data_IF_795675613729
#
_entry.id   IF_795675613729
#
_cell.length_a   1.000
_cell.length_b   1.000
_cell.length_c   1.000
_cell.angle_alpha   90.00
_cell.angle_beta   90.00
_cell.angle_gamma   90.00
#
_symmetry.space_group_name_H-M   'P 1'
#
loop_
_entity.id
_entity.type
_entity.pdbx_description
1 polymer ?
#
# COMPACT_ATOMS: atom_id res chain seq x y z
N UNK A 1 0.01 13.76 25.89
CA UNK A 1 0.19 12.47 25.53
C UNK A 1 -0.06 11.88 26.59
N UNK A 2 -1.08 11.05 25.97
CA UNK A 2 -2.39 9.83 27.27
C UNK A 2 -1.25 9.00 26.72
N UNK A 3 -0.71 8.54 28.30
CA UNK A 3 -0.04 6.87 28.69
C UNK A 3 -0.99 5.93 28.18
N UNK A 4 -0.35 4.92 27.80
CA UNK A 4 -1.37 3.66 27.37
C UNK A 4 -1.26 3.24 29.05
N UNK A 5 -2.83 1.99 29.12
CA UNK A 5 -2.89 1.55 30.51
C UNK A 5 -1.78 0.36 30.51
N UNK A 6 -0.61 0.55 31.65
CA UNK A 6 0.14 -0.35 31.97
C UNK A 6 -0.23 -1.78 32.15
N UNK A 7 -1.45 -1.92 31.93
CA UNK A 7 -1.98 -3.54 32.23
C UNK A 7 -3.30 -3.54 32.09
N UNK A 8 -3.52 -4.08 30.86
CA UNK A 8 -4.70 -4.86 30.21
C UNK A 8 -5.65 -5.10 31.41
N UNK A 9 -7.32 -4.78 31.54
CA UNK A 9 -8.02 -5.41 32.59
C UNK A 9 -8.05 -6.97 32.42
N UNK A 10 -7.66 -7.86 33.44
CA UNK A 10 -8.32 -9.32 33.62
C UNK A 10 -9.27 -9.38 32.98
N UNK A 11 -9.58 -10.58 32.22
CA UNK A 11 -10.78 -10.67 31.56
C UNK A 11 -11.40 -12.08 32.21
N UNK A 12 -10.25 -12.59 33.04
CA UNK A 12 -11.24 -13.85 34.02
C UNK A 12 -12.51 -14.01 34.45
N UNK A 13 -13.28 -13.08 34.37
CA UNK A 13 -14.59 -12.91 34.50
C UNK A 13 -14.90 -13.66 33.54
N UNK A 14 -14.75 -13.73 32.14
CA UNK A 14 -15.34 -14.02 30.94
C UNK A 14 -15.56 -15.80 30.94
N UNK A 15 -15.10 -17.09 31.51
CA UNK A 15 -15.00 -18.06 31.71
C UNK A 15 -15.54 -19.05 32.30
N UNK A 16 -16.94 -18.30 32.98
CA UNK A 16 -17.63 -19.73 33.74
C UNK A 16 -19.43 -19.52 33.18
N UNK A 17 -19.78 -20.51 32.09
CA UNK A 17 -20.75 -21.26 32.02
C UNK A 17 -21.90 -21.01 33.51
N UNK A 18 -22.96 -20.18 33.00
CA UNK A 18 -23.93 -20.32 34.43
C UNK A 18 -25.23 -21.44 33.92
N UNK A 19 -24.70 -22.53 34.32
CA UNK A 19 -26.18 -23.42 34.51
C UNK A 19 -27.30 -22.85 35.02
N UNK A 20 -28.71 -23.42 34.00
CA UNK A 20 -29.93 -22.66 34.88
C UNK A 20 -30.59 -23.81 35.69
N UNK A 21 -30.62 -23.18 37.15
CA UNK A 21 -31.92 -24.19 38.04
C UNK A 21 -32.63 -23.41 39.18
N UNK A 22 -33.31 -23.32 39.52
CA UNK A 22 -34.21 -22.19 39.83
C UNK A 22 -34.39 -22.35 41.40
N UNK A 23 -35.05 -20.57 41.75
CA UNK A 23 -35.58 -20.52 42.84
C UNK A 23 -35.78 -18.89 42.75
N UNK A 24 -36.58 -18.41 43.24
CA UNK A 24 -37.48 -17.12 43.45
C UNK A 24 -38.05 -17.18 44.18
N UNK A 25 -38.42 -16.18 45.36
CA UNK A 25 -37.88 -14.72 45.42
C UNK A 25 -38.27 -13.59 46.36
N UNK A 26 -37.38 -12.47 46.73
CA UNK A 26 -37.42 -11.55 47.47
C UNK A 26 -36.50 -9.89 46.97
N UNK A 27 -37.32 -8.87 46.90
CA UNK A 27 -36.77 -7.43 47.28
C UNK A 27 -36.62 -6.99 46.28
N UNK A 28 -36.93 -6.29 45.39
CA UNK A 28 -36.74 -5.01 44.88
C UNK A 28 -35.35 -4.37 44.96
N UNK A 29 -34.84 -4.18 43.57
CA UNK A 29 -33.94 -3.15 42.64
C UNK A 29 -33.81 -3.70 41.69
N UNK A 30 -34.77 -2.79 40.61
CA UNK A 30 -34.63 -3.50 39.32
C UNK A 30 -33.18 -3.07 38.56
N UNK A 31 -32.46 -4.82 38.05
CA UNK A 31 -31.33 -4.73 37.68
C UNK A 31 -31.18 -4.24 36.10
N UNK A 32 -30.95 -3.02 35.82
CA UNK A 32 -30.70 -2.65 34.33
C UNK A 32 -29.67 -3.30 33.94
N UNK A 33 -29.80 -4.62 32.92
CA UNK A 33 -29.14 -5.53 31.57
C UNK A 33 -28.22 -4.53 31.89
N UNK A 34 -26.86 -4.99 32.56
CA UNK A 34 -25.33 -4.08 31.78
C UNK A 34 -24.71 -4.50 30.53
N UNK A 35 -25.34 -4.28 29.44
CA UNK A 35 -25.22 -4.37 28.31
C UNK A 35 -23.32 -4.30 28.19
N UNK A 36 -22.73 -5.37 27.23
CA UNK A 36 -21.68 -4.85 26.98
C UNK A 36 -21.07 -3.48 26.93
N UNK A 37 -20.20 -3.02 28.24
CA UNK A 37 -19.96 -1.82 28.23
C UNK A 37 -18.26 -2.03 27.10
N UNK A 38 -18.66 -1.40 26.48
CA UNK A 38 -18.23 -0.20 25.29
C UNK A 38 -17.51 1.12 25.70
N UNK A 39 -16.67 1.46 26.09
CA UNK A 39 -16.35 2.87 27.14
C UNK A 39 -17.20 4.04 26.70
N UNK A 40 -17.73 5.13 27.13
CA UNK A 40 -18.52 5.77 26.78
C UNK A 40 -18.32 6.92 25.90
N UNK A 41 -17.52 6.28 25.40
CA UNK A 41 -16.97 6.78 23.97
C UNK A 41 -17.99 6.60 22.66
N UNK A 42 -18.17 5.11 22.85
CA UNK A 42 -18.55 4.29 21.67
C UNK A 42 -20.33 4.20 21.79
N UNK A 43 -21.08 5.04 22.82
CA UNK A 43 -22.47 4.96 23.17
C UNK A 43 -22.87 5.61 21.93
N UNK A 44 -24.46 5.32 21.47
CA UNK A 44 -25.40 5.79 20.55
C UNK A 44 -25.51 7.09 20.94
N UNK A 45 -25.48 8.33 20.71
CA UNK A 45 -25.84 9.59 21.22
C UNK A 45 -27.80 9.62 20.55
N UNK A 46 -28.33 9.01 19.85
CA UNK A 46 -29.39 9.72 19.48
C UNK A 46 -29.60 10.96 18.89
N UNK A 47 -28.64 11.88 18.54
CA UNK A 47 -28.91 13.14 18.05
C UNK A 47 -28.19 13.13 16.43
N UNK A 48 -28.43 13.55 15.59
CA UNK A 48 -27.63 13.68 14.39
C UNK A 48 -26.37 14.64 14.98
N UNK A 49 -25.37 13.65 14.42
CA UNK A 49 -24.47 14.36 14.52
C UNK A 49 -23.28 14.58 15.94
N UNK A 50 -24.19 13.76 16.70
CA UNK A 50 -23.80 13.68 18.23
C UNK A 50 -22.62 13.32 18.52
N UNK A 51 -22.17 12.07 17.80
CA UNK A 51 -20.72 11.15 18.07
C UNK A 51 -19.59 12.58 17.73
N UNK A 52 -19.67 12.80 16.95
CA UNK A 52 -18.67 13.96 15.43
C UNK A 52 -18.42 15.01 16.79
N UNK A 53 -19.84 15.76 17.69
CA UNK A 53 -18.94 16.99 18.51
C UNK A 53 -18.78 16.52 19.61
N UNK A 54 -18.56 15.65 19.85
CA UNK A 54 -18.09 15.02 21.37
C UNK A 54 -16.57 14.65 21.03
N UNK A 55 -16.42 13.95 19.77
CA UNK A 55 -15.08 13.79 19.39
C UNK A 55 -14.35 15.49 18.95
N UNK A 56 -14.71 16.11 18.47
CA UNK A 56 -14.28 17.40 18.88
C UNK A 56 -14.18 17.78 19.94
N UNK A 57 -15.33 18.03 20.98
CA UNK A 57 -14.79 18.71 21.98
C UNK A 57 -13.79 18.24 22.89
N UNK A 58 -13.26 16.61 22.62
CA UNK A 58 -12.35 15.87 23.58
C UNK A 58 -11.05 16.06 22.89
N UNK A 59 -11.06 16.75 21.48
CA UNK A 59 -9.73 16.70 20.82
C UNK A 59 -9.49 17.97 21.37
N UNK A 60 -10.15 19.32 21.02
CA UNK A 60 -10.06 20.91 21.01
C UNK A 60 -8.41 20.94 22.13
N UNK A 61 -8.88 20.37 23.16
CA UNK A 61 -8.00 20.84 24.46
C UNK A 61 -6.06 20.55 23.82
N UNK A 62 -5.93 19.39 23.10
CA UNK A 62 -5.03 19.00 22.90
C UNK A 62 -4.29 19.54 21.48
N UNK A 63 -5.14 19.78 20.48
CA UNK A 63 -4.40 19.94 19.78
C UNK A 63 -3.47 21.10 19.71
N UNK A 64 -3.41 22.02 20.70
CA UNK A 64 -1.81 22.86 20.65
C UNK A 64 -0.73 22.30 21.63
N UNK A 65 -1.25 21.54 22.21
CA UNK A 65 -0.29 20.63 23.14
C UNK A 65 0.56 19.80 22.15
N UNK A 66 -0.19 19.12 21.09
CA UNK A 66 0.35 18.40 19.97
C UNK A 66 1.56 19.02 19.08
N UNK A 67 1.94 20.29 19.02
CA UNK A 67 2.45 20.67 17.63
C UNK A 67 3.83 20.98 18.93
N UNK A 68 3.54 21.69 19.93
CA UNK A 68 4.48 22.13 20.88
C UNK A 68 5.62 20.57 21.51
N UNK A 69 5.08 19.41 21.49
CA UNK A 69 5.43 18.21 21.81
C UNK A 69 6.25 17.91 20.40
N UNK A 70 5.49 18.07 19.09
CA UNK A 70 6.37 17.65 17.99
C UNK A 70 7.58 17.91 18.10
N UNK A 71 8.38 19.10 18.61
CA UNK A 71 8.99 19.81 18.49
C UNK A 71 10.20 18.94 18.80
N UNK A 72 10.31 18.04 19.17
CA UNK A 72 11.25 17.10 20.10
C UNK A 72 12.38 16.33 18.88
N UNK A 73 13.68 16.64 19.05
CA UNK A 73 14.36 16.09 17.75
C UNK A 73 14.12 14.29 17.82
N UNK A 74 13.94 13.35 18.95
CA UNK A 74 13.87 12.36 18.28
C UNK A 74 12.47 12.03 17.55
N UNK A 75 11.56 13.71 17.39
CA UNK A 75 10.36 13.33 16.22
C UNK A 75 11.02 13.61 14.95
N UNK A 76 11.69 14.43 14.72
CA UNK A 76 12.41 14.40 13.01
C UNK A 76 13.10 13.16 12.57
N UNK A 77 13.68 11.92 13.82
CA UNK A 77 14.63 10.84 13.15
C UNK A 77 12.95 10.19 12.69
N UNK A 78 11.82 10.13 13.32
CA UNK A 78 10.39 9.20 13.02
C UNK A 78 9.95 9.65 11.62
N UNK A 79 10.00 10.77 11.47
CA UNK A 79 9.70 11.65 10.17
C UNK A 79 10.32 11.36 8.90
N UNK A 80 11.42 10.93 8.95
CA UNK A 80 12.37 10.98 8.17
C UNK A 80 12.07 9.27 8.12
N UNK A 81 12.28 8.53 8.84
CA UNK A 81 12.09 6.90 9.27
C UNK A 81 10.76 6.75 7.94
N UNK A 82 9.48 7.36 8.77
CA UNK A 82 8.11 7.44 8.32
C UNK A 82 7.90 7.98 6.80
N UNK A 83 8.77 8.68 6.12
CA UNK A 83 8.49 9.32 4.90
C UNK A 83 9.27 8.23 3.80
N UNK A 84 10.25 7.79 4.09
CA UNK A 84 10.85 6.37 3.25
C UNK A 84 10.05 5.43 3.18
N UNK A 85 8.99 4.92 4.54
CA UNK A 85 8.57 3.87 4.70
C UNK A 85 7.22 4.01 3.33
N UNK A 86 6.77 5.09 4.11
CA UNK A 86 5.21 5.09 2.68
C UNK A 86 5.04 5.90 1.48
N UNK A 87 6.42 6.81 1.88
CA UNK A 87 6.57 7.13 -0.16
C UNK A 87 7.13 5.89 -1.03
N UNK A 88 7.41 4.49 -0.44
CA UNK A 88 7.99 3.66 -1.36
C UNK A 88 6.58 2.69 -2.13
N UNK A 89 5.68 2.22 -1.03
CA UNK A 89 4.30 1.67 -1.50
C UNK A 89 3.65 2.92 -2.35
N UNK A 90 3.56 4.23 -1.75
CA UNK A 90 3.02 5.19 -2.79
C UNK A 90 3.43 5.53 -4.23
N UNK A 91 5.06 5.58 -4.35
CA UNK A 91 5.02 5.35 -5.92
C UNK A 91 4.86 4.02 -6.14
N UNK A 92 5.16 2.84 -5.71
CA UNK A 92 5.27 1.46 -6.30
C UNK A 92 3.18 1.13 -6.89
N UNK A 93 2.39 1.50 -6.14
CA UNK A 93 0.85 1.62 -6.76
C UNK A 93 0.68 2.75 -7.57
N UNK A 94 1.18 3.78 -7.41
CA UNK A 94 0.73 5.00 -8.40
C UNK A 94 1.48 3.96 -9.59
N UNK A 95 2.84 3.78 -10.03
CA UNK A 95 3.64 3.07 -11.16
C UNK A 95 2.59 1.76 -11.39
N UNK A 96 2.42 1.27 -10.69
CA UNK A 96 1.17 0.18 -11.30
C UNK A 96 -0.19 0.65 -11.55
N UNK A 97 -0.61 1.72 -11.11
CA UNK A 97 -2.05 2.16 -11.54
C UNK A 97 -1.68 2.77 -12.87
N UNK A 98 -0.97 3.94 -13.01
CA UNK A 98 0.11 4.11 -14.24
C UNK A 98 0.03 3.37 -15.65
N UNK A 99 0.33 2.35 -15.17
CA UNK A 99 0.50 1.16 -16.55
C UNK A 99 -1.40 0.57 -16.84
N UNK A 100 -2.01 0.46 -15.67
CA UNK A 100 -2.87 -0.33 -15.48
C UNK A 100 -4.07 0.87 -16.47
N UNK A 101 -3.90 2.01 -16.14
CA UNK A 101 -4.53 3.57 -16.53
C UNK A 101 -4.26 3.74 -17.95
N UNK A 102 -3.63 3.51 -18.68
CA UNK A 102 -2.65 4.27 -20.07
C UNK A 102 -2.13 5.62 -19.83
N UNK A 103 -1.53 5.85 -18.52
CA UNK A 103 -0.69 6.85 -18.26
C UNK A 103 -1.88 7.80 -17.93
N UNK A 104 -3.42 7.29 -17.46
CA UNK A 104 -4.13 8.86 -17.29
C UNK A 104 -4.21 9.29 -15.87
N UNK A 105 -3.21 8.33 -15.22
CA UNK A 105 -3.34 8.54 -13.58
C UNK A 105 -1.68 7.72 -13.02
N UNK A 106 -0.98 8.57 -13.28
CA UNK A 106 0.60 8.31 -12.76
C UNK A 106 0.86 8.32 -11.30
N UNK A 107 2.23 8.32 -11.41
CA UNK A 107 2.73 7.60 -9.87
C UNK A 107 2.85 9.30 -9.12
N UNK A 108 3.03 10.58 -10.15
CA UNK A 108 2.84 11.76 -9.56
C UNK A 108 1.78 12.54 -9.07
N UNK A 109 0.21 11.99 -9.39
CA UNK A 109 -0.64 12.49 -9.21
C UNK A 109 -0.87 11.60 -7.68
N UNK A 110 -0.69 10.72 -7.97
CA UNK A 110 -0.87 9.80 -6.78
C UNK A 110 -0.11 10.16 -5.51
N UNK A 111 0.94 10.37 -6.01
CA UNK A 111 2.06 11.29 -4.64
C UNK A 111 1.55 12.39 -4.36
N UNK A 112 1.13 13.00 -5.17
CA UNK A 112 0.07 14.82 -4.79
C UNK A 112 -0.98 14.38 -3.96
N UNK A 113 -1.83 13.70 -4.68
CA UNK A 113 -3.15 13.00 -3.78
C UNK A 113 -3.27 12.51 -2.21
N UNK A 114 -1.71 11.31 -2.23
CA UNK A 114 -1.13 11.31 -0.90
C UNK A 114 -1.11 12.40 0.02
N UNK A 115 -0.23 13.05 -0.55
CA UNK A 115 0.70 14.52 0.35
C UNK A 115 -0.64 14.81 0.74
N UNK A 116 -1.77 15.68 0.09
CA UNK A 116 -2.33 16.77 -0.04
C UNK A 116 -3.72 16.40 1.48
N UNK A 117 -4.40 14.82 0.99
CA UNK A 117 -4.33 14.21 1.97
C UNK A 117 -4.65 14.01 3.00
N UNK A 118 -3.10 13.38 2.98
CA UNK A 118 -2.02 13.60 4.58
C UNK A 118 -2.34 14.24 5.19
N UNK A 119 -1.92 15.87 4.78
CA UNK A 119 -1.79 16.97 5.42
C UNK A 119 -2.77 17.36 6.00
N UNK A 120 -4.01 17.29 4.72
CA UNK A 120 -5.59 17.69 5.63
C UNK A 120 -6.33 16.82 6.47
N UNK A 121 -5.45 15.26 6.32
CA UNK A 121 -5.89 14.74 7.92
C UNK A 121 -5.31 15.20 9.19
N UNK A 122 -3.97 14.85 8.89
CA UNK A 122 -3.08 15.39 9.98
C UNK A 122 -3.87 16.66 11.01
N UNK A 123 -3.88 17.76 10.45
CA UNK A 123 -4.89 18.99 10.92
C UNK A 123 -5.97 18.13 11.68
N UNK A 124 -7.25 17.62 11.20
CA UNK A 124 -8.41 17.32 11.39
C UNK A 124 -8.73 16.51 11.97
N UNK A 125 -7.93 15.31 11.65
CA UNK A 125 -7.92 13.93 12.50
C UNK A 125 -7.84 13.69 14.01
N UNK A 126 -9.18 12.53 14.58
CA UNK A 126 -9.19 12.93 16.08
C UNK A 126 -7.91 12.18 16.39
N UNK A 127 -7.24 11.15 15.72
CA UNK A 127 -5.39 10.18 16.06
C UNK A 127 -5.02 10.76 14.74
N UNK A 128 -3.96 11.43 14.84
CA UNK A 128 -2.88 11.68 13.97
C UNK A 128 -1.64 11.04 13.78
N UNK A 129 -1.66 9.89 14.45
CA UNK A 129 -1.07 8.75 14.59
C UNK A 129 -1.55 7.46 13.38
N UNK A 130 -2.53 8.13 12.87
CA UNK A 130 -3.27 6.86 11.72
C UNK A 130 -2.08 7.33 10.30
N UNK A 131 -1.27 6.68 9.60
CA UNK A 131 -1.21 7.27 8.17
C UNK A 131 -2.00 6.57 7.20
N UNK A 132 -2.40 7.40 6.43
CA UNK A 132 -3.34 7.20 4.98
C UNK A 132 -2.28 6.72 3.94
N UNK A 133 -2.70 5.83 3.27
CA UNK A 133 -2.16 5.16 2.35
C UNK A 133 -2.85 4.53 1.23
N UNK A 134 -2.60 4.37 0.03
CA UNK A 134 -3.41 3.64 -1.19
C UNK A 134 -3.18 2.26 -0.33
N UNK A 135 -4.23 1.11 -0.78
CA UNK A 135 -4.40 0.19 -0.26
C UNK A 135 -4.27 -0.93 -1.61
N UNK A 136 -3.73 -2.22 -1.25
CA UNK A 136 -4.42 -3.38 -2.65
C UNK A 136 -5.35 -3.39 -2.97
N UNK A 137 -6.63 -3.61 -2.11
CA UNK A 137 -7.78 -3.93 -2.70
C UNK A 137 -8.18 -2.36 -3.42
N UNK A 138 -7.64 -1.47 -2.86
CA UNK A 138 -8.38 -0.04 -3.48
C UNK A 138 -7.38 0.09 -5.27
N UNK A 139 -6.14 -0.60 -5.39
CA UNK A 139 -5.68 -0.49 -7.02
C UNK A 139 -6.66 -1.51 -7.72
N UNK A 140 -7.01 -3.07 -7.08
CA UNK A 140 -7.77 -3.54 -7.38
C UNK A 140 -9.03 -2.97 -8.38
N UNK A 141 -9.38 -2.40 -7.02
CA UNK A 141 -10.57 -1.44 -7.86
C UNK A 141 -11.07 -0.76 -8.65
N UNK A 142 -9.65 0.05 -8.51
CA UNK A 142 -9.42 0.93 -9.56
C UNK A 142 -9.20 0.52 -11.33
N UNK A 143 -8.35 -0.55 -10.68
CA UNK A 143 -8.20 -1.72 -12.33
C UNK A 143 -8.98 -2.32 -13.18
N UNK A 144 -10.62 -2.87 -11.89
CA UNK A 144 -11.84 -3.47 -12.86
C UNK A 144 -12.66 -1.90 -13.17
N UNK A 145 -12.20 -0.56 -12.12
CA UNK A 145 -13.25 0.55 -13.20
C UNK A 145 -12.59 1.10 -14.10
N UNK A 146 -11.40 1.06 -14.32
CA UNK A 146 -10.93 1.12 -16.13
C UNK A 146 -11.25 0.33 -16.88
N UNK A 147 -11.17 -0.71 -16.82
CA UNK A 147 -11.69 -1.69 -17.26
C UNK A 147 -12.96 -1.67 -17.95
N UNK A 148 -14.20 -1.25 -16.83
CA UNK A 148 -15.40 -1.57 -16.79
C UNK A 148 -15.21 -0.59 -18.00
N UNK A 149 -14.52 0.82 -17.66
CA UNK A 149 -15.20 2.17 -18.70
C UNK A 149 -14.47 2.10 -19.75
N UNK A 150 -13.38 0.95 -19.82
CA UNK A 150 -13.09 0.72 -21.13
C UNK A 150 -13.99 0.12 -21.90
N UNK A 151 -14.75 -0.82 -21.73
CA UNK A 151 -15.39 -1.45 -22.25
C UNK A 151 -17.15 -1.45 -22.79
N UNK A 152 -17.69 0.12 -21.73
CA UNK A 152 -18.75 0.55 -21.64
C UNK A 152 -18.66 1.94 -22.81
N UNK A 153 -17.06 1.44 -23.14
CA UNK A 153 -16.84 3.40 -23.85
C UNK A 153 -17.26 4.55 -22.94
N UNK A 154 -16.89 4.57 -21.25
CA UNK A 154 -17.30 5.43 -20.91
C UNK A 154 -15.93 6.54 -20.58
N UNK A 155 -16.37 7.63 -19.67
CA UNK A 155 -15.14 8.53 -19.49
C UNK A 155 -14.44 7.86 -17.88
N UNK A 156 -13.59 7.48 -17.58
CA UNK A 156 -13.15 6.70 -16.77
C UNK A 156 -13.07 8.06 -15.46
N UNK A 157 -12.26 9.98 -15.72
CA UNK A 157 -12.32 10.35 -15.20
C UNK A 157 -13.69 10.89 -14.00
N UNK A 158 -14.82 10.89 -15.49
CA UNK A 158 -16.34 11.41 -14.60
C UNK A 158 -16.87 10.28 -14.06
N UNK A 159 -16.51 9.32 -14.37
CA UNK A 159 -17.34 7.93 -13.40
C UNK A 159 -16.45 7.95 -11.88
N UNK A 160 -14.89 8.14 -11.88
CA UNK A 160 -14.57 7.88 -11.21
C UNK A 160 -14.62 8.93 -9.61
N UNK A 161 -15.20 10.66 -10.74
CA UNK A 161 -15.89 11.67 -10.06
C UNK A 161 -16.67 11.62 -9.39
N UNK A 162 -17.72 10.68 -9.96
CA UNK A 162 -18.94 10.60 -9.50
C UNK A 162 -19.14 9.34 -8.37
N UNK A 163 -18.36 8.36 -8.05
CA UNK A 163 -18.07 7.31 -7.36
C UNK A 163 -17.85 7.94 -6.01
N UNK A 164 -16.78 9.20 -6.44
CA UNK A 164 -16.08 9.66 -5.20
C UNK A 164 -17.05 10.77 -4.41
N UNK A 165 -18.07 11.47 -5.16
CA UNK A 165 -18.82 12.32 -5.01
C UNK A 165 -20.16 11.04 -3.67
N UNK A 166 -20.46 10.14 -4.49
CA UNK A 166 -21.54 9.58 -3.35
C UNK A 166 -21.00 8.52 -2.54
N UNK A 167 -19.45 8.05 -2.43
CA UNK A 167 -19.02 7.83 -1.73
C UNK A 167 -18.85 8.65 -0.29
N UNK A 168 -18.16 10.09 -0.63
CA UNK A 168 -18.41 11.07 0.72
C UNK A 168 -20.24 11.22 0.92
N UNK A 169 -20.70 11.14 0.38
CA UNK A 169 -22.45 11.15 0.67
C UNK A 169 -22.56 10.01 1.49
N UNK A 170 -22.23 9.09 1.13
CA UNK A 170 -22.81 7.82 2.13
C UNK A 170 -21.67 7.80 3.43
N UNK A 171 -20.59 8.14 3.39
CA UNK A 171 -19.78 8.77 4.88
C UNK A 171 -20.54 9.75 5.69
N UNK A 172 -20.57 10.89 4.84
CA UNK A 172 -21.60 11.88 5.57
C UNK A 172 -23.15 11.36 6.65
N UNK A 173 -23.57 10.42 5.47
CA UNK A 173 -24.90 9.92 6.45
C UNK A 173 -24.53 8.81 7.14
N UNK A 174 -23.03 7.97 7.06
CA UNK A 174 -22.28 7.19 8.59
C UNK A 174 -22.38 7.21 9.40
N UNK A 175 -21.52 9.32 9.30
CA UNK A 175 -21.68 9.92 10.16
C UNK A 175 -22.25 10.79 11.14
N UNK A 176 -23.76 10.72 10.18
CA UNK A 176 -24.44 11.44 11.01
C UNK A 176 -25.27 10.52 11.95
N UNK A 177 -25.39 9.23 11.36
CA UNK A 177 -26.10 7.88 11.71
C UNK A 177 -25.65 7.29 13.10
N UNK A 178 -24.45 7.53 13.97
CA UNK A 178 -23.27 7.38 14.64
C UNK A 178 -23.13 5.99 14.60
N UNK A 179 -22.89 5.63 13.19
CA UNK A 179 -22.47 4.82 12.76
C UNK A 179 -20.66 3.75 13.29
N UNK A 180 -20.23 4.81 13.91
CA UNK A 180 -19.21 4.20 15.09
C UNK A 180 -19.03 3.27 16.00
N UNK A 181 -20.49 3.20 16.53
CA UNK A 181 -20.89 2.17 17.02
C UNK A 181 -20.60 1.45 17.11
N UNK A 182 -21.11 0.57 15.75
CA UNK A 182 -20.77 -0.42 14.87
C UNK A 182 -19.23 -1.29 15.36
N UNK A 183 -18.57 -0.22 15.46
CA UNK A 183 -16.74 -0.89 15.98
C UNK A 183 -16.87 -1.34 17.18
N UNK A 184 -17.77 -1.19 18.12
CA UNK A 184 -17.77 -1.70 19.27
C UNK A 184 -18.10 -3.81 19.11
N UNK A 185 -18.48 -3.77 17.96
CA UNK A 185 -18.91 -5.29 17.40
C UNK A 185 -17.61 -6.08 16.98
N UNK A 186 -16.70 -5.41 17.10
CA UNK A 186 -15.08 -5.98 16.38
C UNK A 186 -14.12 -6.48 17.71
N UNK A 187 -14.46 -7.22 17.47
CA UNK A 187 -13.04 -8.53 18.30
C UNK A 187 -12.09 -8.14 18.43
N UNK A 188 -11.56 -7.93 19.71
CA UNK A 188 -9.84 -8.32 19.49
C UNK A 188 -9.17 -9.71 18.57
N UNK A 189 -9.97 -10.85 18.56
CA UNK A 189 -9.31 -11.46 17.90
C UNK A 189 -9.53 -11.20 16.52
N UNK A 190 -11.30 -10.31 15.92
CA UNK A 190 -10.88 -10.17 14.46
C UNK A 190 -9.87 -9.16 13.97
N UNK A 191 -9.46 -8.33 15.15
CA UNK A 191 -8.21 -7.05 14.93
C UNK A 191 -6.85 -7.54 14.63
N UNK A 192 -6.84 -8.52 15.78
CA UNK A 192 -5.26 -9.51 15.71
C UNK A 192 -5.15 -10.13 14.54
N UNK A 193 -6.40 -10.58 14.26
CA UNK A 193 -6.58 -11.70 12.73
C UNK A 193 -5.90 -10.64 11.19
N UNK A 194 -6.69 -9.46 11.50
CA UNK A 194 -6.72 -8.85 10.22
C UNK A 194 -5.36 -7.90 10.12
N UNK A 195 -4.55 -7.70 11.74
CA UNK A 195 -3.37 -7.07 11.37
C UNK A 195 -2.37 -8.59 10.76
N UNK A 196 -2.64 -9.78 11.36
CA UNK A 196 -1.36 -10.64 10.81
C UNK A 196 -1.72 -10.90 9.37
N UNK A 197 -2.47 -10.89 8.89
CA UNK A 197 -3.49 -11.20 7.22
C UNK A 197 -2.55 -9.60 6.67
N UNK A 198 -2.93 -9.00 6.94
CA UNK A 198 -2.12 -7.19 5.85
C UNK A 198 -0.39 -7.82 6.05
N UNK A 199 -0.12 -8.23 7.40
CA UNK A 199 1.48 -8.15 7.50
C UNK A 199 1.84 -9.21 6.72
N UNK A 200 1.33 -10.43 6.37
CA UNK A 200 1.48 -11.40 5.36
C UNK A 200 1.31 -11.14 4.28
N UNK A 201 0.57 -10.41 4.03
CA UNK A 201 0.30 -9.94 2.54
C UNK A 201 1.02 -8.68 1.71
N UNK A 202 1.58 -8.06 2.96
CA UNK A 202 3.12 -6.92 2.61
C UNK A 202 4.13 -8.00 2.48
N UNK A 203 4.72 -8.75 3.34
CA UNK A 203 5.71 -9.85 3.11
C UNK A 203 5.45 -10.16 1.95
N UNK A 204 4.32 -11.00 1.38
CA UNK A 204 4.52 -11.93 0.00
C UNK A 204 4.59 -10.74 -0.91
N UNK A 205 4.00 -9.49 -0.87
CA UNK A 205 4.19 -8.74 -2.22
C UNK A 205 5.75 -8.11 -2.38
N UNK A 206 6.19 -8.04 -1.13
CA UNK A 206 7.74 -7.37 -1.25
C UNK A 206 8.65 -8.71 -1.50
N UNK A 207 8.41 -10.28 -1.64
CA UNK A 207 8.90 -11.27 -2.08
C UNK A 207 8.54 -11.38 -3.70
N UNK A 208 7.35 -10.80 -4.25
CA UNK A 208 6.83 -11.30 -5.21
C UNK A 208 7.98 -10.22 -6.23
N UNK A 209 7.72 -8.64 -5.45
CA UNK A 209 8.55 -7.72 -6.09
C UNK A 209 10.27 -8.15 -6.51
N UNK A 210 10.60 -8.85 -5.58
CA UNK A 210 11.87 -9.12 -5.40
C UNK A 210 12.46 -10.57 -6.48
N UNK A 211 10.62 -11.49 -6.56
CA UNK A 211 10.75 -12.55 -8.11
C UNK A 211 11.03 -11.94 -9.36
N UNK A 212 9.73 -11.20 -9.32
CA UNK A 212 9.82 -10.05 -10.32
C UNK A 212 11.04 -9.65 -11.01
N UNK A 213 11.89 -8.94 -10.03
CA UNK A 213 13.51 -8.41 -10.17
C UNK A 213 14.18 -9.68 -10.87
N UNK A 214 13.97 -10.75 -10.66
CA UNK A 214 14.78 -11.99 -10.50
C UNK A 214 14.58 -12.14 -11.96
N UNK A 215 13.27 -12.17 -12.62
CA UNK A 215 12.68 -12.82 -13.84
C UNK A 215 12.95 -11.37 -14.99
N UNK A 216 13.26 -10.22 -14.70
CA UNK A 216 13.73 -9.37 -15.37
C UNK A 216 15.14 -8.62 -16.00
N UNK A 217 15.64 -9.27 -14.50
CA UNK A 217 17.58 -9.28 -14.47
C UNK A 217 17.88 -10.73 -14.57
N UNK A 218 17.69 -11.52 -15.23
CA UNK A 218 18.18 -13.05 -15.10
C UNK A 218 19.24 -12.96 -14.79
N UNK A 219 19.90 -14.14 -14.11
CA UNK A 219 21.36 -14.49 -14.35
C UNK A 219 21.91 -15.11 -15.42
N UNK A 220 23.10 -14.57 -15.94
CA UNK A 220 23.41 -15.43 -16.88
C UNK A 220 24.36 -16.55 -16.09
N UNK A 221 23.73 -18.02 -16.52
CA UNK A 221 24.02 -19.43 -15.96
C UNK A 221 25.53 -19.78 -16.80
N UNK A 222 25.43 -19.57 -18.21
CA UNK A 222 26.47 -19.93 -18.96
C UNK A 222 27.54 -19.10 -19.09
N UNK A 223 28.20 -18.54 -18.29
CA UNK A 223 29.43 -17.83 -18.04
C UNK A 223 30.59 -18.45 -18.29
N UNK A 224 31.35 -18.67 -19.21
CA UNK A 224 32.57 -18.81 -19.74
C UNK A 224 33.07 -17.75 -19.81
N UNK A 225 34.29 -17.66 -18.66
CA UNK A 225 35.04 -16.84 -18.74
C UNK A 225 36.13 -16.35 -20.12
N UNK A 226 36.59 -18.03 -20.04
CA UNK A 226 37.49 -17.99 -21.78
C UNK A 226 36.61 -17.09 -23.17
N UNK A 227 35.54 -16.71 -22.61
CA UNK A 227 34.63 -16.28 -23.98
C UNK A 227 34.42 -14.90 -23.98
N UNK A 228 34.53 -14.20 -23.19
CA UNK A 228 34.23 -12.88 -22.42
C UNK A 228 34.26 -11.76 -23.36
N UNK A 229 34.94 -11.94 -24.83
CA UNK A 229 34.80 -11.27 -25.56
C UNK A 229 34.18 -11.83 -27.24
N UNK A 230 33.36 -12.70 -26.58
CA UNK A 230 32.34 -13.14 -27.71
C UNK A 230 31.03 -12.91 -27.52
N UNK A 231 30.48 -12.39 -26.62
CA UNK A 231 29.65 -12.06 -25.84
C UNK A 231 28.78 -10.65 -26.34
N UNK A 232 28.04 -10.85 -26.89
CA UNK A 232 27.62 -9.65 -28.02
C UNK A 232 26.19 -9.67 -27.80
N UNK A 233 25.27 -9.11 -27.66
CA UNK A 233 23.69 -8.93 -27.53
C UNK A 233 23.27 -8.09 -28.89
N UNK A 234 22.88 -8.18 -29.74
CA UNK A 234 22.44 -7.45 -31.08
C UNK A 234 21.26 -7.47 -31.47
N UNK A 235 20.53 -6.45 -31.34
CA UNK A 235 18.99 -6.29 -32.31
C UNK A 235 19.12 -6.58 -33.56
N UNK A 236 18.10 -7.68 -34.29
CA UNK A 236 18.07 -7.86 -35.19
C UNK A 236 16.70 -8.10 -36.09
N UNK A 237 16.63 -7.81 -37.09
CA UNK A 237 15.22 -8.20 -38.07
C UNK A 237 14.53 -9.67 -37.02
N UNK A 238 13.40 -9.32 -36.93
CA UNK A 238 12.71 -10.53 -36.65
C UNK A 238 12.17 -11.67 -37.81
N UNK A 239 12.71 -12.81 -37.89
CA UNK A 239 12.59 -13.68 -38.80
C UNK A 239 11.36 -13.81 -39.37
N UNK A 240 10.26 -13.93 -38.41
CA UNK A 240 9.05 -13.57 -39.08
C UNK A 240 8.40 -12.42 -38.31
N UNK A 241 8.30 -11.62 -38.93
CA UNK A 241 7.08 -10.32 -38.23
C UNK A 241 5.95 -10.51 -38.75
N UNK A 242 5.21 -10.19 -37.59
CA UNK A 242 3.41 -10.82 -37.31
C UNK A 242 2.73 -9.86 -38.03
N UNK A 243 1.66 -9.89 -38.39
CA UNK A 243 0.82 -8.75 -39.05
C UNK A 243 0.91 -7.42 -38.58
N UNK A 244 1.01 -7.55 -37.14
CA UNK A 244 0.54 -5.98 -36.16
C UNK A 244 2.27 -5.18 -36.23
N UNK A 245 3.42 -5.63 -36.71
CA UNK A 245 4.78 -5.52 -36.71
C UNK A 245 4.30 -4.40 -38.48
N UNK A 246 4.22 -5.59 -39.26
CA UNK A 246 4.00 -4.96 -40.74
C UNK A 246 2.87 -3.85 -40.65
N UNK A 247 2.11 -3.76 -39.83
CA UNK A 247 1.04 -2.27 -40.44
C UNK A 247 1.50 -1.58 -39.30
N UNK A 248 2.06 -1.50 -38.47
CA UNK A 248 3.49 -0.17 -37.42
C UNK A 248 4.49 0.06 -38.43
N UNK A 249 5.16 -0.84 -39.35
CA UNK A 249 6.40 -0.21 -40.17
C UNK A 249 5.76 0.34 -41.18
N UNK A 250 4.44 0.36 -42.00
CA UNK A 250 3.77 0.59 -43.04
C UNK A 250 2.82 2.17 -42.60
N UNK A 251 2.42 2.00 -41.22
CA UNK A 251 2.38 3.70 -41.01
C UNK A 251 3.58 4.63 -40.34
N UNK A 252 4.50 4.45 -40.29
CA UNK A 252 5.42 5.05 -40.07
C UNK A 252 6.45 4.95 -41.40
N UNK A 253 6.47 4.31 -42.80
CA UNK A 253 6.77 4.62 -43.86
C UNK A 253 8.19 4.28 -43.79
N UNK A 254 8.59 2.94 -42.84
CA UNK A 254 9.54 2.47 -42.98
C UNK A 254 9.81 0.92 -42.96
N UNK A 255 11.04 0.64 -44.10
CA UNK A 255 11.12 -0.70 -44.54
C UNK A 255 11.83 -1.54 -43.72
N UNK A 256 12.22 -2.86 -43.56
CA UNK A 256 12.84 -3.17 -42.11
C UNK A 256 14.46 -3.27 -43.13
N UNK A 257 14.63 -3.19 -44.22
CA UNK A 257 16.15 -2.94 -44.49
C UNK A 257 16.48 -1.19 -44.37
N UNK A 258 15.76 -0.13 -44.45
CA UNK A 258 16.06 0.96 -44.06
C UNK A 258 16.55 1.56 -42.30
N UNK A 259 16.20 0.75 -41.64
CA UNK A 259 16.56 0.46 -40.15
C UNK A 259 18.39 -0.45 -39.93
N UNK A 260 18.84 0.48 -39.38
CA UNK A 260 20.18 0.08 -39.05
C UNK A 260 20.18 -0.30 -37.53
N UNK A 261 19.60 -1.35 -37.80
CA UNK A 261 19.81 -3.06 -36.70
C UNK A 261 20.51 -2.68 -35.32
N UNK A 262 21.51 -2.58 -35.83
CA UNK A 262 23.32 -2.77 -34.82
C UNK A 262 22.96 -1.51 -33.98
N UNK A 263 22.77 -0.20 -34.83
CA UNK A 263 23.25 1.29 -34.22
C UNK A 263 21.92 1.72 -33.16
N UNK A 264 20.88 0.48 -33.14
CA UNK A 264 19.62 1.03 -32.38
C UNK A 264 19.62 0.66 -30.87
N UNK A 265 19.64 1.61 -29.94
CA UNK A 265 19.36 1.43 -28.64
C UNK A 265 18.37 0.50 -28.41
N UNK A 266 18.30 -0.63 -26.65
CA UNK A 266 17.30 -1.04 -26.75
C UNK A 266 16.02 -0.86 -26.58
N UNK A 267 15.74 0.57 -26.38
CA UNK A 267 14.09 0.40 -26.20
C UNK A 267 14.03 0.80 -27.79
N UNK A 268 14.60 1.70 -28.38
CA UNK A 268 14.15 1.60 -29.79
C UNK A 268 14.13 -0.08 -30.82
N UNK A 269 14.80 -0.91 -30.27
CA UNK A 269 14.61 -1.90 -30.65
C UNK A 269 13.47 -2.36 -30.77
N UNK A 270 12.77 -2.10 -29.49
CA UNK A 270 11.79 -3.01 -28.65
C UNK A 270 10.48 -2.15 -29.28
N UNK A 271 10.55 -1.27 -29.75
CA UNK A 271 9.77 -0.27 -29.99
C UNK A 271 9.14 -0.14 -31.46
N UNK A 272 10.55 -0.96 -32.42
CA UNK A 272 10.53 -1.43 -33.34
C UNK A 272 10.15 -3.09 -33.72
N UNK A 273 9.97 -3.66 -32.49
CA UNK A 273 9.38 -5.11 -32.18
C UNK A 273 10.67 -6.15 -33.26
N UNK A 274 12.25 -5.25 -32.82
CA UNK A 274 13.44 -5.87 -32.93
C UNK A 274 13.36 -7.27 -31.87
N UNK A 275 14.46 -8.61 -33.00
CA UNK A 275 14.49 -9.60 -31.72
C UNK A 275 15.79 -9.37 -31.42
N UNK A 276 16.38 -9.91 -30.26
CA UNK A 276 17.46 -9.38 -30.09
C UNK A 276 18.54 -11.24 -29.67
N UNK A 277 19.63 -11.29 -30.68
CA UNK A 277 19.78 -12.12 -31.13
C UNK A 277 21.70 -12.46 -30.76
N UNK A 278 22.34 -13.38 -29.82
CA UNK A 278 23.26 -13.11 -29.13
C UNK A 278 23.58 -14.04 -27.94
N UNK A 279 24.90 -14.52 -27.81
CA UNK A 279 25.12 -15.23 -25.86
C UNK A 279 24.59 -14.71 -24.69
N UNK A 280 24.97 -13.55 -25.02
CA UNK A 280 24.37 -12.43 -24.33
C UNK A 280 22.88 -11.94 -23.88
N UNK A 281 21.86 -12.19 -24.76
CA UNK A 281 20.60 -11.49 -24.80
C UNK A 281 19.74 -12.80 -24.03
N UNK A 282 18.92 -12.16 -23.20
CA UNK A 282 17.62 -12.41 -22.33
C UNK A 282 16.38 -12.81 -23.34
N UNK A 283 15.48 -13.04 -22.89
CA UNK A 283 14.20 -13.08 -23.12
C UNK A 283 13.66 -11.80 -23.47
N UNK A 284 14.06 -10.60 -22.87
CA UNK A 284 13.58 -9.08 -22.81
C UNK A 284 14.60 -8.36 -23.01
N UNK A 285 15.65 -8.83 -23.59
CA UNK A 285 16.98 -7.96 -23.64
C UNK A 285 18.41 -8.39 -23.47
N UNK A 286 19.21 -7.39 -23.43
CA UNK A 286 20.78 -7.74 -23.15
C UNK A 286 20.81 -8.02 -21.87
N UNK A 287 22.02 -9.20 -21.44
CA UNK A 287 21.84 -9.54 -19.56
C UNK A 287 22.67 -8.51 -19.21
N UNK A 288 21.84 -7.58 -18.34
CA UNK A 288 22.55 -6.52 -17.58
C UNK A 288 23.55 -6.56 -16.23
N UNK A 289 24.46 -7.35 -15.98
CA UNK A 289 25.01 -8.34 -15.19
C UNK A 289 25.14 -7.50 -13.51
N UNK A 290 25.45 -7.70 -12.73
CA UNK A 290 25.76 -7.64 -11.35
C UNK A 290 24.22 -7.26 -10.57
N UNK A 291 23.04 -6.66 -11.46
CA UNK A 291 22.11 -5.66 -10.74
C UNK A 291 21.34 -6.50 -9.45
N UNK A 292 20.51 -7.45 -10.06
CA UNK A 292 20.46 -8.81 -9.22
C UNK A 292 21.15 -8.83 -8.04
N UNK A 293 22.04 -9.14 -8.05
CA UNK A 293 23.12 -9.65 -6.91
C UNK A 293 23.08 -8.69 -5.94
N UNK A 294 23.34 -7.10 -6.85
CA UNK A 294 23.46 -6.00 -5.58
C UNK A 294 22.11 -5.67 -4.67
N UNK A 295 20.72 -5.89 -5.68
CA UNK A 295 19.86 -5.87 -5.22
C UNK A 295 19.29 -6.96 -3.79
N UNK A 296 19.53 -7.93 -4.18
CA UNK A 296 19.63 -9.08 -2.78
C UNK A 296 20.39 -8.76 -2.17
N UNK A 297 21.66 -8.47 -2.08
CA UNK A 297 22.32 -8.03 -0.85
C UNK A 297 21.79 -6.64 -0.17
N UNK A 298 21.28 -5.59 -1.17
CA UNK A 298 20.63 -4.56 -0.53
C UNK A 298 19.46 -5.20 0.82
N UNK A 299 18.39 -5.78 -0.18
CA UNK A 299 17.31 -6.05 0.34
C UNK A 299 17.50 -6.69 1.71
N UNK A 300 18.35 -7.84 1.91
CA UNK A 300 18.81 -8.48 3.40
C UNK A 300 19.69 -7.84 4.44
N UNK A 301 20.68 -6.84 3.43
CA UNK A 301 21.46 -6.68 4.45
C UNK A 301 20.31 -4.80 4.96
N UNK A 302 19.98 -4.40 4.34
CA UNK A 302 19.08 -3.59 4.72
C UNK A 302 17.98 -4.22 6.10
N UNK A 303 17.20 -4.98 5.78
CA UNK A 303 16.52 -6.01 6.86
C UNK A 303 17.45 -6.54 8.19
N UNK A 304 18.54 -6.58 7.97
CA UNK A 304 19.19 -7.34 9.29
C UNK A 304 19.77 -6.22 9.75
N UNK A 305 20.01 -5.09 9.20
CA UNK A 305 20.85 -4.12 9.95
C UNK A 305 19.27 -3.38 10.61
N UNK A 306 18.57 -3.04 10.28
CA UNK A 306 17.04 -2.56 10.87
C UNK A 306 16.49 -3.35 11.69
N UNK A 307 16.71 -4.55 11.73
CA UNK A 307 16.42 -5.46 12.70
C UNK A 307 17.29 -5.77 13.96
N UNK A 308 18.73 -5.62 13.47
CA UNK A 308 20.08 -5.63 14.63
C UNK A 308 19.51 -3.88 15.26
N UNK A 309 19.25 -3.09 14.75
CA UNK A 309 18.99 -1.64 15.32
C UNK A 309 18.19 -1.46 15.79
N UNK A 310 17.20 -2.66 15.55
CA UNK A 310 15.73 -2.26 16.72
C UNK A 310 16.11 -2.92 18.06
N UNK A 311 16.70 -3.64 17.22
CA UNK A 311 17.13 -5.30 19.19
C UNK A 311 17.98 -4.50 19.60
N UNK A 312 18.91 -3.68 18.76
CA UNK A 312 19.95 -3.21 19.73
C UNK A 312 19.54 -1.97 20.90
N UNK A 313 18.43 -1.30 20.55
CA UNK A 313 17.53 -0.24 20.80
C UNK A 313 17.46 -0.49 22.40
N UNK A 314 16.60 -2.05 22.74
CA UNK A 314 16.44 -2.45 23.84
C UNK A 314 17.38 -2.94 24.81
N UNK A 315 18.72 -2.97 24.36
CA UNK A 315 20.01 -3.69 25.05
C UNK A 315 20.62 -2.08 25.92
N UNK A 316 21.02 -2.77 26.88
CA UNK A 316 21.64 -1.58 28.20
C UNK A 316 23.26 -1.43 27.45
N UNK A 317 23.69 -1.60 26.34
CA UNK A 317 25.17 -1.32 26.07
C UNK A 317 25.13 -0.05 25.49
N UNK A 318 24.52 0.90 25.41
CA UNK A 318 24.71 2.61 25.65
C UNK A 318 23.77 3.08 26.72
N UNK A 319 24.24 4.11 27.39
CA UNK A 319 23.31 5.02 28.56
C UNK A 319 22.37 5.45 27.92
#
# INVERSE_FOLDING_TARGET
>A
RIEPPKSVPSQEKRKIPVFHNGSTPTSGETPKEAAHHAGPELQRTGRLFGGLILDIKRKAPFFLSDFKDALSLQCLASILFLYCACMSPVITFGGLLGEATEGRISAIESLFGASLTGIAYSLFAGQPLTILGSTGPVLVFEKILYKFCRDYQLSYLSLRTSIGLWTSFLCIVLVATDASSLVCYITRFTEEAFAALICIIFIYEALEKLFDLGETYAFNMHNNLDKLTSYSCVCTEPPNPSNETLAQWKKENITAHNISWRNLTVSECKKLHGVFLGSACGHHGPYIPDVLFWCVILFFTTFFLSSFLKQFKTKRYFP
#
